data_IF_664071785393
#
_entry.id   IF_664071785393
#
_cell.length_a   1.000
_cell.length_b   1.000
_cell.length_c   1.000
_cell.angle_alpha   90.00
_cell.angle_beta   90.00
_cell.angle_gamma   90.00
#
_symmetry.space_group_name_H-M   'P 1'
#
loop_
_entity.id
_entity.type
_entity.pdbx_description
1 polymer ?
#
# COMPACT_ATOMS: atom_id res chain seq x y z
N UNK A 1 -24.44 -4.03 -5.36
CA UNK A 1 -24.21 -3.01 -4.98
C UNK A 1 -23.61 -2.12 -6.67
N UNK A 2 -23.41 -0.55 -5.95
CA UNK A 2 -22.46 -0.23 -6.97
C UNK A 2 -21.29 -0.84 -7.21
N UNK A 3 -21.00 -0.63 -8.22
CA UNK A 3 -19.42 -0.84 -8.77
C UNK A 3 -18.03 -0.21 -8.60
N UNK A 4 -17.58 -0.79 -7.74
CA UNK A 4 -15.90 -0.36 -7.42
C UNK A 4 -14.82 -0.95 -7.97
N UNK A 5 -13.82 -0.36 -8.62
CA UNK A 5 -12.54 -0.56 -9.59
C UNK A 5 -11.18 -0.46 -8.52
N UNK A 6 -10.37 -1.34 -7.89
CA UNK A 6 -9.83 -1.50 -7.14
C UNK A 6 -8.76 -2.49 -7.63
N UNK A 7 -7.40 -2.22 -6.84
CA UNK A 7 -5.80 -2.88 -7.37
C UNK A 7 -6.19 -3.99 -7.21
N UNK A 8 -5.81 -5.54 -7.80
CA UNK A 8 -5.95 -6.79 -7.58
C UNK A 8 -5.19 -6.99 -6.37
N UNK A 9 -5.65 -8.38 -5.45
CA UNK A 9 -4.46 -8.61 -4.71
C UNK A 9 -3.16 -9.27 -4.77
N UNK A 10 -3.26 -9.85 -6.12
CA UNK A 10 -2.29 -10.26 -7.03
C UNK A 10 -1.05 -9.32 -7.41
N UNK A 11 -2.07 -8.32 -8.14
CA UNK A 11 -1.03 -6.83 -8.12
C UNK A 11 -0.66 -5.96 -7.14
N UNK A 12 -0.85 -6.78 -5.73
CA UNK A 12 -0.16 -5.89 -4.86
C UNK A 12 -1.13 -4.69 -3.97
N UNK A 13 -2.33 -5.00 -4.51
CA UNK A 13 -3.76 -4.15 -4.14
C UNK A 13 -4.07 -4.81 -2.07
N UNK A 14 -4.85 -4.60 -1.90
CA UNK A 14 -5.42 -4.70 0.32
C UNK A 14 -6.91 -5.28 -0.03
N UNK A 15 -7.21 -6.22 0.39
CA UNK A 15 -7.69 -7.03 0.46
C UNK A 15 -9.25 -6.03 0.32
N UNK A 16 -9.19 -5.18 1.69
CA UNK A 16 -10.64 -4.32 1.42
C UNK A 16 -10.82 -3.18 0.00
N UNK A 17 -10.05 -3.73 -1.09
CA UNK A 17 -10.29 -3.15 -2.47
C UNK A 17 -11.17 -3.91 -3.38
N UNK A 18 -11.88 -4.87 -2.54
CA UNK A 18 -12.86 -5.17 -3.75
C UNK A 18 -12.75 -7.01 -3.48
N UNK A 19 -11.51 -7.67 -2.39
CA UNK A 19 -10.88 -8.69 -2.80
C UNK A 19 -12.66 -9.61 -2.58
N UNK A 20 -12.46 -10.86 -3.35
CA UNK A 20 -14.26 -11.85 -3.08
C UNK A 20 -14.55 -12.31 -1.40
N UNK A 21 -13.52 -13.04 -0.62
CA UNK A 21 -13.63 -13.02 0.82
C UNK A 21 -13.66 -11.47 1.80
N UNK A 22 -13.66 -10.65 1.37
CA UNK A 22 -13.68 -9.30 2.02
C UNK A 22 -15.35 -8.74 2.00
N UNK A 23 -15.76 -7.50 3.22
CA UNK A 23 -17.16 -6.92 2.78
C UNK A 23 -17.18 -6.08 1.64
N UNK A 24 -16.08 -5.75 0.88
CA UNK A 24 -16.26 -5.25 0.14
C UNK A 24 -16.37 -5.75 -1.18
N UNK A 25 -15.77 -6.74 -1.37
CA UNK A 25 -16.20 -7.79 -2.41
C UNK A 25 -17.48 -8.38 -2.50
N UNK A 26 -18.06 -8.43 -0.88
CA UNK A 26 -18.92 -8.90 -0.79
C UNK A 26 -20.79 -7.91 -1.30
N UNK A 27 -20.30 -7.04 -0.78
CA UNK A 27 -21.71 -6.11 -0.93
C UNK A 27 -21.31 -4.99 -2.18
N UNK A 28 -20.44 -5.27 -2.65
CA UNK A 28 -20.16 -4.25 -4.00
C UNK A 28 -20.29 -5.17 -5.21
N UNK A 29 -20.60 -5.20 -6.56
CA UNK A 29 -19.70 -5.63 -7.58
C UNK A 29 -18.54 -5.03 -7.77
N UNK A 30 -17.46 -5.86 -7.43
CA UNK A 30 -16.13 -5.32 -7.30
C UNK A 30 -15.20 -5.81 -8.49
N UNK A 31 -14.94 -4.94 -9.68
CA UNK A 31 -13.81 -4.98 -10.44
C UNK A 31 -12.53 -4.66 -10.34
N UNK A 32 -11.72 -5.49 -10.65
CA UNK A 32 -9.85 -5.24 -10.61
C UNK A 32 -9.47 -5.04 -11.63
N UNK A 33 -8.25 -3.76 -11.57
CA UNK A 33 -7.20 -3.23 -12.11
C UNK A 33 -5.90 -4.45 -12.19
N UNK A 34 -5.20 -4.64 -12.80
CA UNK A 34 -3.66 -5.35 -12.57
C UNK A 34 -2.43 -4.25 -12.99
N UNK A 35 -1.60 -4.82 -12.89
CA UNK A 35 -0.10 -4.71 -13.78
C UNK A 35 0.29 -4.92 -14.80
N UNK A 36 1.09 -4.00 -15.55
CA UNK A 36 1.77 -4.56 -17.05
C UNK A 36 2.34 -5.74 -16.74
N UNK A 37 2.58 -6.92 -17.82
CA UNK A 37 3.52 -8.24 -17.22
C UNK A 37 4.53 -8.02 -17.33
N UNK A 38 5.21 -7.06 -18.33
CA UNK A 38 6.73 -6.88 -18.20
C UNK A 38 7.17 -5.79 -17.59
N UNK A 39 6.67 -4.64 -16.95
CA UNK A 39 7.04 -3.85 -16.16
C UNK A 39 6.81 -4.49 -14.79
N UNK A 40 5.37 -4.64 -14.53
CA UNK A 40 4.68 -5.11 -13.06
C UNK A 40 4.21 -3.41 -12.25
N UNK A 41 4.71 -2.68 -13.67
CA UNK A 41 3.79 -1.66 -13.00
C UNK A 41 2.16 -1.14 -13.67
N UNK A 42 1.48 0.29 -13.23
CA UNK A 42 0.56 0.21 -13.29
C UNK A 42 0.30 1.03 -14.79
N UNK A 43 -0.38 -0.08 -15.85
CA UNK A 43 -0.55 0.40 -16.75
C UNK A 43 -2.54 1.67 -16.96
N UNK A 44 -2.02 2.78 -17.29
CA UNK A 44 -2.70 3.86 -16.83
C UNK A 44 -3.88 3.80 -17.96
N UNK A 45 -3.50 3.26 -19.29
CA UNK A 45 -4.20 3.28 -20.29
C UNK A 45 -5.04 1.88 -19.81
N UNK A 46 -4.73 0.79 -19.64
CA UNK A 46 -5.40 -0.33 -19.57
C UNK A 46 -6.55 -0.49 -18.48
N UNK A 47 -6.16 0.95 -17.35
CA UNK A 47 -7.10 0.91 -15.98
C UNK A 47 -8.03 1.74 -16.84
N UNK A 48 -7.68 2.98 -17.91
CA UNK A 48 -8.75 3.75 -18.25
C UNK A 48 -9.92 3.41 -19.26
N UNK A 49 -9.12 2.38 -20.12
CA UNK A 49 -9.82 1.20 -20.97
C UNK A 49 -11.29 0.52 -19.97
N UNK A 50 -10.51 0.07 -19.11
CA UNK A 50 -11.41 -0.89 -17.59
C UNK A 50 -12.18 -0.08 -16.94
N UNK A 51 -12.26 1.15 -16.52
CA UNK A 51 -12.76 2.07 -16.27
C UNK A 51 -13.58 2.34 -16.83
N UNK A 52 -13.68 2.89 -18.43
CA UNK A 52 -14.67 3.35 -19.13
C UNK A 52 -15.95 1.93 -19.39
N UNK A 53 -15.43 0.54 -19.26
CA UNK A 53 -16.33 -0.58 -19.95
C UNK A 53 -16.76 -0.83 -18.33
N UNK A 54 -16.70 -0.86 -16.85
CA UNK A 54 -17.17 -1.44 -15.99
C UNK A 54 -17.61 0.10 -15.31
N UNK A 55 -17.46 1.59 -15.86
CA UNK A 55 -18.68 2.22 -15.03
C UNK A 55 -18.57 2.22 -13.34
N UNK A 56 -17.03 2.35 -12.71
CA UNK A 56 -17.21 2.37 -11.68
C UNK A 56 -18.12 3.49 -10.80
N UNK A 57 -18.71 3.77 -9.46
CA UNK A 57 -18.79 4.91 -8.55
C UNK A 57 -17.52 5.12 -7.99
N UNK A 58 -16.67 4.09 -7.56
CA UNK A 58 -15.59 4.40 -7.02
C UNK A 58 -13.87 3.85 -7.61
N UNK A 59 -13.09 4.74 -8.12
CA UNK A 59 -12.06 4.25 -8.19
C UNK A 59 -10.85 4.10 -6.91
N UNK A 60 -10.31 3.25 -6.68
CA UNK A 60 -9.38 2.92 -5.12
C UNK A 60 -7.70 2.69 -5.76
N UNK A 61 -6.99 4.05 -5.67
CA UNK A 61 -5.84 3.38 -6.05
C UNK A 61 -4.66 3.56 -4.14
N UNK A 62 -3.85 3.33 -4.63
CA UNK A 62 -3.46 2.30 -3.43
C UNK A 62 -3.14 0.72 -3.45
N UNK A 63 -2.07 0.37 -2.53
CA UNK A 63 -1.61 -1.28 -2.50
C UNK A 63 -1.11 -1.29 -1.18
N UNK A 64 -0.93 -2.99 -0.79
CA UNK A 64 -0.20 -3.26 0.50
C UNK A 64 0.91 -3.94 -0.16
N UNK A 65 1.56 -4.01 -1.33
CA UNK A 65 2.57 -4.88 -1.73
C UNK A 65 2.68 -4.01 -3.39
N UNK A 66 2.32 -2.99 -3.30
CA UNK A 66 3.24 -2.34 -4.95
C UNK A 66 4.35 -1.20 -4.72
N UNK A 67 5.71 -1.94 -5.15
CA UNK A 67 6.98 -1.00 -4.57
C UNK A 67 6.92 0.30 -5.27
N UNK A 68 6.23 0.62 -6.01
CA UNK A 68 6.78 1.78 -7.03
C UNK A 68 5.82 3.25 -6.51
N UNK A 69 6.31 3.92 -6.87
CA UNK A 69 5.50 5.10 -6.74
C UNK A 69 3.73 5.43 -7.87
N UNK A 70 3.09 5.86 -6.94
CA UNK A 70 1.78 5.79 -7.54
C UNK A 70 1.74 7.49 -8.24
N UNK A 71 0.98 7.88 -9.22
CA UNK A 71 0.12 8.80 -10.11
C UNK A 71 -0.79 9.27 -9.67
N UNK A 72 -1.15 10.24 -8.70
CA UNK A 72 -2.86 10.15 -8.01
C UNK A 72 -3.34 11.74 -9.61
N UNK A 73 -2.25 12.03 -9.61
CA UNK A 73 -3.21 12.69 -11.00
C UNK A 73 -3.71 12.27 -12.17
N UNK A 74 -2.87 11.51 -13.21
CA UNK A 74 -3.41 10.27 -13.46
C UNK A 74 -4.38 9.26 -12.92
N UNK A 75 -4.13 9.24 -11.56
CA UNK A 75 -6.00 8.40 -11.36
C UNK A 75 -7.07 9.64 -11.11
N UNK A 76 -6.94 10.32 -10.92
CA UNK A 76 -7.79 11.15 -11.17
C UNK A 76 -8.52 11.40 -12.62
N UNK A 77 -7.71 12.11 -13.27
CA UNK A 77 -8.04 12.35 -14.78
C UNK A 77 -8.88 10.78 -15.11
N UNK A 78 -8.56 9.82 -14.79
CA UNK A 78 -9.46 8.54 -15.40
C UNK A 78 -10.79 8.53 -14.52
N UNK A 79 -10.68 9.03 -13.51
CA UNK A 79 -11.91 9.23 -12.65
C UNK A 79 -12.69 10.11 -13.21
N UNK A 80 -12.06 11.33 -13.18
CA UNK A 80 -12.95 12.39 -14.01
C UNK A 80 -13.58 11.85 -15.21
N UNK A 81 -12.77 11.26 -15.95
CA UNK A 81 -13.13 10.48 -17.48
C UNK A 81 -14.55 9.84 -17.35
N UNK A 82 -14.35 9.23 -16.36
CA UNK A 82 -16.01 8.05 -15.67
C UNK A 82 -17.22 8.44 -15.28
N UNK A 83 -16.79 9.32 -14.60
CA UNK A 83 -17.74 10.41 -13.34
C UNK A 83 -17.74 9.44 -11.79
N UNK A 84 -16.33 9.19 -11.74
CA UNK A 84 -16.62 8.42 -10.58
C UNK A 84 -15.50 8.95 -9.35
N UNK A 85 -15.72 9.11 -8.03
CA UNK A 85 -15.13 9.33 -7.05
C UNK A 85 -13.61 8.87 -7.24
N UNK A 86 -12.55 9.66 -6.84
CA UNK A 86 -11.32 8.97 -6.53
C UNK A 86 -10.98 8.70 -5.22
N UNK A 87 -11.01 7.72 -4.99
CA UNK A 87 -10.26 7.29 -3.37
C UNK A 87 -9.34 6.90 -2.77
N UNK A 88 -8.48 7.39 -2.35
CA UNK A 88 -6.64 7.05 -2.38
C UNK A 88 -6.49 6.09 -0.43
N UNK A 89 -6.13 5.01 -1.33
CA UNK A 89 -5.94 4.35 0.43
C UNK A 89 -4.16 4.51 0.33
N UNK A 90 -4.09 5.62 1.26
CA UNK A 90 -2.37 5.83 1.55
C UNK A 90 -1.61 5.43 2.60
N UNK A 91 -2.18 3.73 3.32
CA UNK A 91 -2.19 3.16 4.77
C UNK A 91 -0.52 2.62 4.44
N UNK A 92 0.00 1.92 3.56
CA UNK A 92 1.53 1.61 3.15
C UNK A 92 2.35 2.88 3.08
N UNK A 93 2.12 4.23 3.06
CA UNK A 93 2.72 4.75 2.30
C UNK A 93 2.14 6.10 3.10
N UNK A 94 1.79 6.08 3.93
CA UNK A 94 1.42 7.53 4.49
C UNK A 94 2.56 8.54 5.33
N UNK A 95 3.35 7.90 6.12
CA UNK A 95 4.66 7.77 6.60
C UNK A 95 5.20 8.68 5.68
N UNK A 96 5.72 8.24 4.04
CA UNK A 96 6.29 9.10 3.13
C UNK A 96 5.47 10.28 2.30
N UNK A 97 4.29 9.43 2.44
CA UNK A 97 3.46 11.04 2.05
C UNK A 97 3.64 12.23 3.45
N UNK A 98 3.67 11.97 4.43
CA UNK A 98 3.80 13.10 5.20
C UNK A 98 5.12 13.68 5.93
N UNK A 99 6.01 13.12 4.91
CA UNK A 99 7.35 13.40 5.63
C UNK A 99 7.92 13.94 3.66
N UNK A 100 7.28 14.47 3.01
CA UNK A 100 7.20 15.18 1.42
C UNK A 100 8.09 14.05 0.68
N UNK A 101 7.75 12.48 0.87
CA UNK A 101 9.13 11.52 0.31
C UNK A 101 8.63 10.83 -0.82
N UNK A 102 7.03 10.57 -1.31
CA UNK A 102 6.22 10.42 -2.27
C UNK A 102 5.27 11.05 -2.06
N UNK A 103 4.48 11.43 -3.75
CA UNK A 103 3.27 12.21 -3.66
C UNK A 103 2.47 12.31 -2.78
N UNK A 104 1.68 13.58 -2.51
CA UNK A 104 0.70 13.57 -1.97
C UNK A 104 -0.52 13.47 -2.55
N UNK A 105 -1.22 12.36 -2.21
CA UNK A 105 -2.79 12.28 -2.85
C UNK A 105 -3.83 13.19 -2.56
N UNK A 106 -4.01 14.18 -1.41
CA UNK A 106 -4.74 14.96 -0.87
C UNK A 106 -5.29 16.15 -1.44
N UNK A 107 -4.58 16.21 -2.35
CA UNK A 107 -5.30 17.29 -3.64
C UNK A 107 -5.81 16.94 -4.98
N UNK A 108 -5.77 15.38 -5.08
CA UNK A 108 -6.24 14.48 -6.37
C UNK A 108 -7.52 14.02 -5.82
N UNK A 109 -7.53 13.80 -4.26
CA UNK A 109 -8.41 12.44 -4.16
C UNK A 109 -9.21 13.26 -3.79
N UNK A 110 -10.89 12.73 -3.78
CA UNK A 110 -12.12 13.47 -3.56
C UNK A 110 -12.14 12.88 -1.38
N UNK A 111 -11.69 11.25 -1.65
CA UNK A 111 -11.51 10.80 -0.11
C UNK A 111 -10.21 10.66 -0.25
N UNK A 112 -9.32 10.62 0.83
CA UNK A 112 -8.09 9.43 1.30
C UNK A 112 -8.20 9.13 3.01
N UNK A 113 -7.69 7.79 2.47
CA UNK A 113 -7.82 7.38 3.67
C UNK A 113 -6.16 6.19 4.29
N UNK A 114 -6.63 6.54 5.46
CA UNK A 114 -5.15 5.71 5.69
C UNK A 114 -5.35 4.99 7.12
N UNK A 115 -4.40 4.17 7.23
CA UNK A 115 -3.97 3.19 8.91
C UNK A 115 -2.84 4.48 9.68
N UNK A 116 -3.09 4.53 10.78
CA UNK A 116 -2.09 5.40 11.77
C UNK A 116 -0.67 4.79 12.19
N UNK A 117 -0.81 2.95 12.35
CA UNK A 117 0.15 2.66 12.91
C UNK A 117 1.07 1.56 11.46
N UNK A 118 1.15 2.43 10.60
CA UNK A 118 2.14 1.82 9.57
C UNK A 118 3.52 2.99 9.56
N UNK A 119 3.84 2.97 8.20
CA UNK A 119 4.80 4.14 7.63
C UNK A 119 4.41 5.29 8.71
N UNK A 120 3.14 5.73 9.12
CA UNK A 120 3.51 7.27 9.51
C UNK A 120 3.83 6.76 11.64
N UNK A 121 3.73 5.54 11.65
CA UNK A 121 4.35 5.41 13.03
C UNK A 121 3.77 5.77 14.17
N UNK A 122 2.03 6.11 14.48
CA UNK A 122 1.04 6.40 15.07
C UNK A 122 0.67 5.01 15.96
N UNK A 123 -0.36 5.57 16.96
CA UNK A 123 -0.65 4.27 17.28
C UNK A 123 -2.11 3.70 16.49
N UNK A 124 -2.33 2.41 16.89
CA UNK A 124 -3.26 2.00 16.20
C UNK A 124 -4.88 2.58 15.88
N UNK A 125 -4.96 2.72 14.56
CA UNK A 125 -6.33 3.21 13.72
C UNK A 125 -6.41 3.54 12.72
N UNK A 126 -7.60 4.27 12.38
CA UNK A 126 -7.33 4.93 11.22
C UNK A 126 -8.25 6.35 10.90
N UNK A 127 -7.78 6.97 10.05
CA UNK A 127 -8.20 8.30 9.29
C UNK A 127 -9.11 8.04 8.05
N UNK A 128 -9.71 9.35 7.78
CA UNK A 128 -10.54 9.47 6.94
C UNK A 128 -10.50 11.35 6.56
N UNK A 129 -9.80 11.39 5.27
CA UNK A 129 -9.66 12.85 4.90
C UNK A 129 -10.40 13.47 3.35
N UNK A 130 -10.86 14.37 3.41
CA UNK A 130 -11.91 15.10 2.73
C UNK A 130 -11.68 16.37 2.59
N UNK A 131 -11.46 16.76 1.46
CA UNK A 131 -11.63 18.62 1.32
C UNK A 131 -12.82 19.23 0.71
N UNK A 132 -13.75 18.37 0.45
CA UNK A 132 -14.89 18.25 0.10
C UNK A 132 -15.69 18.27 1.54
N UNK A 133 -16.71 19.60 2.04
CA UNK A 133 -17.38 19.81 3.36
C UNK A 133 -18.56 18.52 3.22
N UNK A 134 -18.92 18.90 1.84
CA UNK A 134 -20.25 17.94 1.85
C UNK A 134 -20.83 16.44 1.90
N UNK A 135 -19.54 16.07 1.41
CA UNK A 135 -18.78 14.20 1.43
C UNK A 135 -18.12 13.79 2.97
N UNK A 136 -17.55 14.57 3.81
CA UNK A 136 -16.64 15.13 5.03
C UNK A 136 -18.55 14.78 5.70
N UNK A 137 -19.08 16.00 5.95
CA UNK A 137 -20.39 15.18 6.43
C UNK A 137 -21.05 14.09 6.38
N UNK A 138 -21.24 13.63 5.22
CA UNK A 138 -21.51 12.13 4.90
C UNK A 138 -20.65 10.85 4.99
N UNK A 139 -19.11 11.24 5.46
CA UNK A 139 -18.65 10.16 5.77
C UNK A 139 -18.89 10.27 7.42
N UNK A 140 -19.19 11.52 7.88
CA UNK A 140 -19.08 11.52 9.31
C UNK A 140 -20.23 10.77 9.84
N UNK A 141 -21.19 11.20 9.06
CA UNK A 141 -22.86 10.56 9.48
C UNK A 141 -22.65 9.00 9.39
N UNK A 142 -21.81 8.58 7.96
CA UNK A 142 -21.91 7.25 8.05
C UNK A 142 -20.62 6.23 9.18
N UNK A 143 -19.64 7.48 9.68
CA UNK A 143 -19.02 6.39 10.82
C UNK A 143 -19.59 6.74 11.82
N UNK A 144 -19.89 7.28 12.57
CA UNK A 144 -21.25 7.40 13.44
C UNK A 144 -22.67 8.35 13.46
N UNK A 145 -23.29 7.91 13.16
CA UNK A 145 -23.56 6.83 13.92
C UNK A 145 -23.77 5.64 13.27
N UNK A 146 -23.37 5.56 12.03
CA UNK A 146 -23.80 4.93 11.04
C UNK A 146 -23.19 3.32 11.48
N UNK A 147 -22.07 3.29 11.91
CA UNK A 147 -21.37 2.19 11.69
C UNK A 147 -20.48 1.98 13.18
N UNK A 148 -20.40 2.98 13.87
CA UNK A 148 -19.38 2.72 14.74
C UNK A 148 -20.69 3.66 15.98
N UNK A 149 -19.85 3.14 17.70
CA UNK A 149 -20.46 3.75 18.20
C UNK A 149 -18.94 4.86 19.23
N UNK A 150 -19.22 4.81 20.33
CA UNK A 150 -18.27 5.20 21.25
C UNK A 150 -16.64 5.50 21.04
N UNK A 151 -15.92 6.42 20.81
CA UNK A 151 -14.87 6.49 20.20
C UNK A 151 -13.82 6.17 21.59
N UNK A 152 -12.81 5.33 20.99
CA UNK A 152 -11.62 5.01 22.08
C UNK A 152 -10.70 5.99 22.31
N UNK A 153 -10.58 6.93 22.93
CA UNK A 153 -10.26 8.09 23.45
C UNK A 153 -8.32 8.10 23.34
N UNK A 154 -8.05 7.08 24.39
CA UNK A 154 -6.94 6.48 24.42
C UNK A 154 -6.21 6.46 22.92
N UNK A 155 -6.77 5.93 22.14
CA UNK A 155 -6.07 5.86 20.41
C UNK A 155 -6.19 7.17 19.96
N UNK A 156 -7.26 7.75 20.22
CA UNK A 156 -6.88 9.17 19.57
C UNK A 156 -5.93 9.83 20.33
N UNK A 157 -5.74 10.08 21.64
CA UNK A 157 -4.30 10.59 22.18
C UNK A 157 -3.47 9.93 21.78
N UNK A 158 -3.16 8.82 21.28
CA UNK A 158 -1.83 7.85 20.93
C UNK A 158 -1.85 8.36 19.12
N UNK A 159 -2.54 8.89 18.29
CA UNK A 159 -3.33 9.14 17.11
C UNK A 159 -2.20 10.65 17.38
N UNK A 160 -2.57 11.64 18.26
CA UNK A 160 -2.43 13.10 17.95
C UNK A 160 -0.72 13.42 18.32
N UNK A 161 -0.26 12.21 18.92
CA UNK A 161 1.27 12.16 19.40
C UNK A 161 1.99 11.77 18.36
N UNK A 162 1.61 10.43 17.53
CA UNK A 162 2.57 10.26 16.28
C UNK A 162 1.98 11.00 15.38
N UNK A 163 1.65 12.04 15.33
CA UNK A 163 1.30 13.11 14.14
C UNK A 163 1.90 14.10 14.85
N UNK A 164 2.17 14.38 15.59
CA UNK A 164 3.28 15.68 17.00
C UNK A 164 4.74 14.88 16.27
N UNK A 165 4.63 13.91 16.08
CA UNK A 165 6.01 13.44 15.64
C UNK A 165 5.79 13.43 14.16
N UNK A 166 5.02 13.08 13.11
CA UNK A 166 5.78 13.11 12.17
C UNK A 166 5.46 14.59 11.35
N UNK A 167 4.99 15.81 12.37
CA UNK A 167 5.37 16.82 11.79
C UNK A 167 7.15 17.57 12.13
N UNK A 168 7.95 16.86 12.95
CA UNK A 168 8.94 16.83 13.47
C UNK A 168 10.08 17.29 11.93
N UNK A 169 11.30 17.31 11.93
CA UNK A 169 12.37 17.30 11.07
C UNK A 169 12.77 15.90 10.75
N UNK A 170 13.03 15.62 12.29
CA UNK A 170 13.45 14.16 12.35
C UNK A 170 12.77 12.71 11.92
N UNK A 171 11.50 13.27 11.52
CA UNK A 171 10.84 12.19 10.97
C UNK A 171 10.89 11.97 9.64
N UNK A 172 11.17 13.37 9.04
CA UNK A 172 11.59 13.49 7.37
C UNK A 172 12.76 12.31 7.13
N UNK A 173 13.63 13.08 7.91
CA UNK A 173 15.37 12.05 8.00
C UNK A 173 14.99 10.77 8.14
N UNK A 174 14.00 9.98 8.80
CA UNK A 174 13.82 8.85 9.00
C UNK A 174 13.30 8.19 7.99
N UNK A 175 12.31 8.69 7.32
CA UNK A 175 11.34 8.10 6.33
C UNK A 175 12.54 7.97 5.28
N UNK A 176 13.37 9.15 4.38
CA UNK A 176 14.31 9.16 3.46
C UNK A 176 15.43 7.93 4.26
N UNK A 177 15.59 7.53 4.88
CA UNK A 177 16.42 6.85 5.45
C UNK A 177 15.98 5.28 5.52
N UNK A 178 14.50 5.62 5.87
CA UNK A 178 13.37 4.14 5.59
C UNK A 178 13.43 4.16 3.55
N UNK A 179 13.56 4.80 2.79
CA UNK A 179 13.32 4.35 1.54
C UNK A 179 15.05 4.13 1.33
N UNK A 180 15.69 4.71 1.79
CA UNK A 180 16.99 4.57 1.36
C UNK A 180 17.87 3.13 1.23
N UNK A 181 17.18 2.66 2.61
CA UNK A 181 17.39 0.92 3.28
C UNK A 181 16.88 -0.13 2.49
N UNK A 182 15.46 0.70 2.36
CA UNK A 182 14.65 -0.36 1.42
C UNK A 182 15.32 -0.65 -0.57
N UNK A 183 15.75 0.60 -0.72
CA UNK A 183 16.20 0.44 -2.02
C UNK A 183 17.65 -0.53 -1.90
N UNK A 184 18.73 -0.05 -0.84
CA UNK A 184 19.37 -0.86 -0.76
C UNK A 184 19.41 -2.53 -0.67
N UNK A 185 18.45 -2.65 -0.49
CA UNK A 185 17.84 -4.03 0.17
C UNK A 185 18.03 -5.04 -0.76
N UNK A 186 17.02 -3.93 -2.05
CA UNK A 186 16.33 -4.88 -3.29
C UNK A 186 17.94 -4.50 -4.00
N UNK A 187 19.25 -3.49 -4.10
CA UNK A 187 20.11 -3.89 -4.93
C UNK A 187 20.49 -4.59 -4.51
N UNK A 188 21.00 -5.04 -3.15
CA UNK A 188 22.06 -6.38 -2.75
C UNK A 188 21.09 -7.50 -3.22
N UNK A 189 19.55 -7.65 -3.24
CA UNK A 189 19.39 -8.97 -3.17
C UNK A 189 19.58 -9.06 -4.90
N UNK A 190 18.97 -8.15 -5.34
CA UNK A 190 19.25 -8.25 -7.13
C UNK A 190 20.80 -8.67 -7.42
N UNK A 191 21.62 -8.16 -7.00
CA UNK A 191 22.91 -7.97 -6.82
C UNK A 191 23.93 -9.80 -6.67
N UNK A 192 22.80 -10.84 -5.81
CA UNK A 192 23.03 -11.82 -5.85
C UNK A 192 22.07 -12.85 -6.42
N UNK A 193 21.37 -12.38 -7.38
CA UNK A 193 20.79 -12.74 -8.35
C UNK A 193 19.60 -13.41 -7.62
N UNK A 194 18.81 -12.34 -7.06
CA UNK A 194 17.51 -12.59 -6.92
C UNK A 194 16.34 -11.41 -7.38
N UNK A 195 15.39 -11.96 -8.31
CA UNK A 195 14.56 -11.38 -8.56
C UNK A 195 13.44 -10.04 -8.04
N UNK A 196 13.72 -9.53 -8.37
CA UNK A 196 12.84 -7.70 -7.26
C UNK A 196 11.54 -7.70 -8.70
N UNK A 197 10.55 -7.62 -7.95
CA UNK A 197 8.60 -7.25 -8.60
C UNK A 197 9.19 -5.56 -8.70
N UNK A 198 8.76 -5.29 -10.44
CA UNK A 198 9.28 -4.42 -10.69
C UNK A 198 10.71 -3.72 -10.88
N UNK A 199 12.11 -4.73 -10.99
CA UNK A 199 13.39 -4.43 -10.63
C UNK A 199 13.74 -3.54 -9.46
N UNK A 200 13.04 -3.24 -8.34
CA UNK A 200 13.02 -2.21 -7.53
C UNK A 200 12.17 -2.04 -7.08
N UNK A 201 12.26 -0.68 -6.10
CA UNK A 201 11.35 0.09 -5.29
C UNK A 201 11.97 1.12 -4.83
N UNK A 202 10.80 2.36 -4.84
CA UNK A 202 10.90 3.49 -4.74
C UNK A 202 10.23 3.84 -3.32
N UNK A 203 9.65 3.16 -2.56
CA UNK A 203 8.96 3.12 -1.18
C UNK A 203 9.76 2.27 -0.09
N UNK A 204 8.84 1.98 0.91
CA UNK A 204 9.85 1.21 1.91
C UNK A 204 9.63 -0.12 2.00
N UNK A 205 9.13 -1.06 1.06
CA UNK A 205 9.06 -2.16 0.86
C UNK A 205 9.41 -2.91 -0.63
N UNK A 206 9.93 -4.10 -0.53
CA UNK A 206 10.21 -4.42 -1.55
C UNK A 206 9.74 -6.02 -1.64
N UNK A 207 9.63 -5.94 -2.91
CA UNK A 207 8.65 -7.53 -3.02
C UNK A 207 9.49 -8.45 -4.02
N UNK A 208 9.86 -9.64 -3.23
CA UNK A 208 10.92 -10.46 -4.03
C UNK A 208 9.54 -12.03 -4.83
N UNK A 209 10.66 -11.85 -6.06
CA UNK A 209 9.69 -13.21 -6.79
C UNK A 209 11.10 -14.08 -6.43
N UNK A 210 10.28 -15.40 -5.98
CA UNK A 210 10.85 -16.49 -5.73
C UNK A 210 10.76 -17.71 -7.23
N UNK A 211 10.09 -17.22 -7.85
CA UNK A 211 9.78 -18.29 -9.31
C UNK A 211 10.93 -18.78 -9.88
N UNK A 212 12.01 -17.94 -10.51
CA UNK A 212 12.92 -18.14 -10.87
C UNK A 212 14.25 -18.86 -9.66
N UNK A 213 13.71 -18.87 -8.86
CA UNK A 213 14.85 -19.70 -7.51
C UNK A 213 14.26 -20.94 -7.69
N UNK A 214 12.78 -21.39 -8.17
CA UNK A 214 12.40 -22.70 -7.75
C UNK A 214 11.66 -23.20 -6.27
N UNK A 215 11.32 -21.58 -5.60
CA UNK A 215 11.17 -21.57 -3.98
C UNK A 215 9.69 -20.88 -3.72
N UNK A 216 9.24 -21.27 -2.98
CA UNK A 216 7.59 -20.33 -2.53
C UNK A 216 7.78 -19.60 -1.08
N UNK A 217 6.50 -18.84 -1.54
CA UNK A 217 6.51 -18.17 -0.39
C UNK A 217 6.41 -18.20 1.13
N UNK A 218 5.54 -19.64 1.40
CA UNK A 218 5.38 -19.95 2.57
C UNK A 218 6.56 -20.98 3.15
N UNK A 219 7.38 -21.31 2.50
CA UNK A 219 8.68 -21.93 3.10
C UNK A 219 9.49 -21.10 3.18
N UNK A 220 9.69 -19.90 2.57
CA UNK A 220 10.70 -18.58 2.27
C UNK A 220 10.53 -17.81 3.60
N UNK A 221 8.89 -17.63 4.10
CA UNK A 221 8.59 -17.19 4.88
C UNK A 221 9.10 -17.66 6.33
N UNK A 222 8.86 -18.86 6.54
CA UNK A 222 9.31 -19.59 7.67
C UNK A 222 10.99 -19.67 7.92
N UNK A 223 11.14 -19.98 6.78
CA UNK A 223 12.65 -20.02 7.06
C UNK A 223 14.02 -18.71 7.69
N UNK A 224 13.19 -17.96 7.06
CA UNK A 224 13.95 -16.44 7.42
C UNK A 224 13.33 -16.40 8.66
N UNK A 225 12.12 -16.83 9.15
CA UNK A 225 11.85 -16.69 10.15
C UNK A 225 12.33 -17.30 11.47
N UNK A 226 12.53 -18.44 11.03
CA UNK A 226 14.08 -19.29 11.60
C UNK A 226 15.30 -19.09 11.58
N UNK A 227 15.41 -17.84 10.67
CA UNK A 227 17.02 -16.97 11.12
C UNK A 227 17.11 -15.74 11.14
N UNK A 228 15.61 -15.05 12.21
CA UNK A 228 15.38 -14.01 12.89
C UNK A 228 15.09 -13.21 11.78
N UNK A 229 14.77 -13.29 10.46
CA UNK A 229 14.35 -12.18 9.78
C UNK A 229 12.90 -12.27 9.31
N UNK A 230 12.16 -11.28 9.76
CA UNK A 230 10.60 -11.42 10.23
C UNK A 230 10.25 -11.00 8.64
N UNK A 231 9.31 -11.58 7.57
CA UNK A 231 8.81 -10.77 6.83
C UNK A 231 6.95 -11.76 6.55
N UNK A 232 7.14 -11.46 4.76
CA UNK A 232 5.43 -12.19 5.33
C UNK A 232 5.18 -12.88 3.51
N UNK A 233 4.71 -13.86 3.68
CA UNK A 233 4.62 -14.87 2.01
C UNK A 233 3.97 -13.68 1.55
N UNK A 234 3.91 -13.04 0.24
CA UNK A 234 3.01 -12.34 -0.76
C UNK A 234 2.97 -13.06 -2.02
N UNK A 235 1.87 -13.35 -2.91
CA UNK A 235 1.92 -13.25 -4.00
C UNK A 235 2.46 -12.10 -4.75
N UNK A 236 3.18 -12.74 -6.13
CA UNK A 236 3.55 -11.97 -7.05
C UNK A 236 2.31 -11.27 -8.09
N UNK A 237 2.75 -10.63 -8.80
CA UNK A 237 1.64 -9.93 -9.93
C UNK A 237 1.97 -11.72 -10.93
N UNK A 238 0.92 -12.11 -11.84
CA UNK A 238 0.44 -13.18 -12.46
C UNK A 238 0.80 -14.31 -11.87
N UNK A 239 0.95 -14.48 -10.35
CA UNK A 239 1.59 -16.08 -9.84
C UNK A 239 0.73 -16.70 -9.60
N UNK A 240 1.10 -18.09 -10.47
CA UNK A 240 0.25 -18.96 -10.72
C UNK A 240 -0.09 -20.22 -9.12
N UNK A 241 0.82 -19.84 -8.39
CA UNK A 241 0.27 -20.12 -6.91
C UNK A 241 -0.84 -19.89 -6.19
N UNK A 242 -1.25 -20.97 -5.37
CA UNK A 242 -2.33 -20.37 -4.10
C UNK A 242 -2.39 -19.63 -3.32
N UNK A 243 -3.34 -18.28 -2.78
CA UNK A 243 -2.85 -17.36 -1.69
C UNK A 243 -2.15 -17.99 -0.53
N UNK A 244 -2.58 -19.13 0.21
CA UNK A 244 -1.77 -19.78 1.36
C UNK A 244 -0.44 -20.33 0.71
N UNK A 245 0.11 -20.25 -0.35
CA UNK A 245 1.93 -20.65 -0.47
C UNK A 245 2.03 -19.43 -1.16
N UNK A 246 1.79 -18.52 -2.12
CA UNK A 246 2.64 -17.90 -2.92
C UNK A 246 3.48 -18.09 -3.46
N UNK A 247 4.07 -17.73 -4.54
CA UNK A 247 5.53 -17.47 -5.14
C UNK A 247 6.77 -15.99 -4.98
N UNK A 248 6.19 -15.68 -3.82
CA UNK A 248 7.01 -14.54 -3.33
C UNK A 248 7.28 -14.10 -1.61
N UNK A 249 7.66 -13.41 -1.17
CA UNK A 249 7.93 -12.73 0.24
C UNK A 249 8.02 -10.76 -0.71
N UNK A 250 7.19 -10.52 0.77
CA UNK A 250 7.17 -9.50 1.06
C UNK A 250 8.34 -8.93 2.09
N UNK A 251 9.46 -8.15 2.00
CA UNK A 251 10.11 -7.33 3.04
C UNK A 251 10.04 -5.74 3.21
N UNK A 252 10.30 -5.49 4.14
CA UNK A 252 9.93 -3.88 4.62
C UNK A 252 11.41 -3.46 5.21
N UNK A 253 11.43 -2.04 5.55
CA UNK A 253 12.74 -1.54 5.98
C UNK A 253 12.27 -0.59 7.30
N UNK A 254 11.23 -0.28 7.40
CA UNK A 254 10.33 0.80 8.62
C UNK A 254 11.35 -0.22 10.00
N UNK A 255 10.87 -1.12 10.27
CA UNK A 255 11.11 -1.69 12.04
C UNK A 255 12.77 -1.75 11.65
N UNK A 256 13.20 -2.36 10.86
CA UNK A 256 15.08 -2.21 11.38
C UNK A 256 15.48 -0.51 10.97
N UNK A 257 15.06 -0.14 10.43
CA UNK A 257 15.47 1.64 10.38
C UNK A 257 15.09 2.52 11.76
N UNK A 258 13.85 1.97 12.59
CA UNK A 258 13.39 2.81 13.82
C UNK A 258 14.02 1.95 14.96
N UNK A 259 15.11 0.52 14.64
CA UNK A 259 15.95 0.43 15.31
C UNK A 259 17.53 0.35 15.19
N UNK A 260 17.76 1.62 14.06
CA UNK A 260 18.71 2.11 14.40
C UNK A 260 19.93 1.41 12.89
N UNK A 261 18.68 0.87 12.15
CA UNK A 261 19.70 -0.27 11.21
C UNK A 261 20.01 0.89 10.16
N UNK A 262 20.91 1.33 9.52
CA UNK A 262 21.10 2.05 8.20
C UNK A 262 21.75 1.02 7.11
N UNK A 263 22.26 1.95 5.97
CA UNK A 263 22.14 1.05 4.87
C UNK A 263 23.30 -0.29 4.76
N UNK A 264 24.33 0.40 5.74
CA UNK A 264 25.49 -1.10 5.75
C UNK A 264 24.44 -2.29 6.43
N UNK A 265 23.73 -1.96 7.61
CA UNK A 265 23.09 -3.33 8.45
C UNK A 265 21.83 -4.19 7.19
N UNK A 266 21.51 -3.26 6.05
CA UNK A 266 20.46 -3.58 5.23
C UNK A 266 21.06 -4.40 3.73
N UNK A 267 22.35 -3.75 3.35
CA UNK A 267 23.52 -4.00 2.88
C UNK A 267 23.90 -5.80 3.17
N UNK A 268 23.80 -6.15 4.50
CA UNK A 268 24.32 -7.02 5.40
C UNK A 268 23.47 -8.42 4.92
N UNK A 269 22.14 -7.37 5.48
CA UNK A 269 20.30 -8.87 5.35
C UNK A 269 20.13 -9.10 4.15
N UNK A 270 20.32 -8.14 2.95
CA UNK A 270 20.18 -8.61 1.33
C UNK A 270 21.50 -9.49 1.25
#
# INVERSE_FOLDING_TARGET
>A
GDTILGMSLAAGGHLTHGAAPNLSGKWFNAEQYGVDEETAEIDFDALLDKAKACKPKIILAGGSAYPRTLDFAKFREIADAVDAYLMVDMAHISGLVAAGVHPNPVPHAHVVTSTTHKTLRAGRGGIILSNDEALGKKINSAVFPGLQGGPLVHAIAGKAAGFGEALRPEFRAYIELVVANARVLGETLIGRGVDIVSGGTDTHLVLVDLRPKGLTGNITEVSLENAGITCNKNGVPFDPTPPMVTSGVRLGSPAGTTRGFGIAEFAQIG
#
